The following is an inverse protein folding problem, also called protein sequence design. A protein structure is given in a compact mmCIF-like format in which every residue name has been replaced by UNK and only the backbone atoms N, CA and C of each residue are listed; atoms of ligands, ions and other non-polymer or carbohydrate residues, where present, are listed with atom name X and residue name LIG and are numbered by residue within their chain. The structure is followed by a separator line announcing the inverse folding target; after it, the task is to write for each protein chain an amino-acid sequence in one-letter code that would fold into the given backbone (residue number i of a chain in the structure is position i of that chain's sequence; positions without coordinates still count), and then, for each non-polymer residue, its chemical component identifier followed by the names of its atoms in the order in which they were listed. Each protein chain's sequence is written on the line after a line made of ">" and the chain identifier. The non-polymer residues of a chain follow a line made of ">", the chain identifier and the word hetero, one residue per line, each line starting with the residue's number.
data_IF_627128555211
#
_entry.id   IF_627128555211
#
_cell.length_a   1.000
_cell.length_b   1.000
_cell.length_c   1.000
_cell.angle_alpha   90.00
_cell.angle_beta   90.00
_cell.angle_gamma   90.00
#
_symmetry.space_group_name_H-M   'P 1'
#
loop_
_entity.id
_entity.type
_entity.pdbx_description
1 polymer ?
#
# COMPACT_ATOMS: atom_id res chain seq x y z
N UNK A 1 -5.23 -21.40 6.65
CA UNK A 1 -5.54 -19.59 5.86
C UNK A 1 -6.68 -19.59 6.20
N UNK A 2 -7.15 -18.47 7.15
CA UNK A 2 -8.38 -17.89 7.68
C UNK A 2 -8.62 -16.88 7.10
N UNK A 3 -9.51 -16.57 5.42
CA UNK A 3 -9.66 -15.15 5.74
C UNK A 3 -10.70 -14.16 6.86
N UNK A 4 -10.73 -13.37 6.75
CA UNK A 4 -11.41 -12.17 7.89
C UNK A 4 -11.53 -10.58 7.29
N UNK A 5 -12.46 -10.65 6.59
CA UNK A 5 -12.12 -9.13 6.01
C UNK A 5 -11.70 -8.67 4.79
N UNK A 6 -10.46 -8.19 5.27
CA UNK A 6 -9.40 -7.54 4.59
C UNK A 6 -8.12 -8.21 4.81
N UNK A 7 -8.76 -9.16 5.95
CA UNK A 7 -7.00 -9.95 6.59
C UNK A 7 -6.91 -11.27 6.06
N UNK A 8 -6.54 -12.01 6.09
CA UNK A 8 -5.72 -13.62 6.11
C UNK A 8 -5.03 -13.29 7.10
N UNK A 9 -5.42 -14.70 7.94
CA UNK A 9 -5.17 -14.92 9.31
C UNK A 9 -4.14 -16.16 8.93
N UNK A 10 -3.03 -16.77 9.13
CA UNK A 10 -2.04 -17.33 9.44
C UNK A 10 -2.33 -18.29 10.61
N UNK A 11 -2.22 -19.00 11.46
CA UNK A 11 -2.24 -19.92 12.64
C UNK A 11 -1.10 -20.79 12.40
N UNK A 12 0.10 -20.99 13.37
CA UNK A 12 1.20 -21.36 13.70
C UNK A 12 1.29 -21.76 15.07
N UNK A 13 1.84 -22.85 15.46
CA UNK A 13 1.30 -23.44 17.11
C UNK A 13 1.12 -22.50 17.66
N UNK A 14 2.36 -21.24 17.89
CA UNK A 14 2.50 -20.71 19.18
C UNK A 14 2.77 -19.12 18.21
N UNK A 15 1.74 -18.86 16.75
CA UNK A 15 2.10 -17.43 16.29
C UNK A 15 1.06 -17.48 15.43
N UNK A 16 -0.14 -16.24 15.70
CA UNK A 16 -0.37 -15.77 14.22
C UNK A 16 0.55 -15.00 13.75
N UNK A 17 0.05 -15.08 12.14
CA UNK A 17 0.55 -14.07 11.11
C UNK A 17 -0.39 -13.75 10.41
N UNK A 18 -0.08 -12.49 10.21
CA UNK A 18 -1.24 -11.47 8.93
C UNK A 18 -0.62 -11.71 7.91
N UNK A 19 -1.74 -11.36 6.71
CA UNK A 19 -1.72 -10.64 5.21
C UNK A 19 -2.53 -10.28 4.80
N UNK A 20 -2.74 -9.22 3.79
CA UNK A 20 -4.18 -8.84 2.83
C UNK A 20 -4.75 -9.86 2.63
N UNK A 21 -5.89 -9.79 2.54
CA UNK A 21 -6.98 -10.53 1.64
C UNK A 21 -7.48 -9.70 0.54
N UNK A 22 -7.44 -9.99 -0.46
CA UNK A 22 -7.88 -9.59 -1.76
C UNK A 22 -8.86 -10.56 -2.21
N UNK A 23 -9.83 -10.49 -2.13
CA UNK A 23 -11.39 -11.18 -2.55
C UNK A 23 -10.68 -11.26 -3.89
N UNK A 24 -11.71 -12.22 -4.66
CA UNK A 24 -11.42 -12.27 -6.31
C UNK A 24 -12.18 -11.58 -7.08
N UNK A 25 -12.69 -11.00 -6.12
CA UNK A 25 -14.01 -10.13 -6.68
C UNK A 25 -13.62 -8.37 -6.62
N UNK A 26 -12.15 -8.19 -5.86
CA UNK A 26 -11.35 -7.00 -5.75
C UNK A 26 -11.29 -6.53 -6.83
N UNK A 27 -11.66 -5.29 -7.68
CA UNK A 27 -11.07 -4.83 -8.47
C UNK A 27 -9.96 -3.40 -7.73
N UNK A 28 -8.64 -3.40 -8.27
CA UNK A 28 -7.96 -2.50 -8.27
C UNK A 28 -8.05 -1.15 -8.71
N UNK A 29 -9.26 -0.41 -8.52
CA UNK A 29 -9.69 0.21 -9.02
C UNK A 29 -9.66 1.68 -7.70
N UNK A 30 -8.65 2.70 -8.11
CA UNK A 30 -8.64 3.89 -7.71
C UNK A 30 -8.76 4.88 -8.81
N UNK A 31 -9.42 6.24 -8.86
CA UNK A 31 -10.14 6.76 -9.10
C UNK A 31 -8.84 7.42 -10.26
N UNK A 32 -9.22 7.35 -11.70
CA UNK A 32 -7.95 7.70 -12.73
C UNK A 32 -7.77 9.15 -12.45
N UNK A 33 -6.63 9.21 -12.95
CA UNK A 33 -5.63 10.51 -12.50
C UNK A 33 -6.27 11.81 -13.55
N UNK A 34 -7.01 11.35 -14.42
CA UNK A 34 -7.80 12.06 -15.75
C UNK A 34 -9.26 12.44 -15.35
N UNK A 35 -9.48 11.66 -14.43
CA UNK A 35 -11.10 12.22 -14.58
C UNK A 35 -11.11 13.40 -13.33
N UNK A 36 -12.26 14.51 -13.29
CA UNK A 36 -12.37 15.42 -12.98
C UNK A 36 -13.08 15.04 -11.44
N UNK A 37 -12.28 14.70 -10.55
CA UNK A 37 -12.02 14.96 -9.37
C UNK A 37 -11.16 15.69 -8.13
N UNK A 38 -11.15 16.13 -7.19
CA UNK A 38 -9.97 16.52 -6.37
C UNK A 38 -9.14 15.36 -6.18
N UNK A 39 -8.13 16.02 -6.29
CA UNK A 39 -6.79 15.59 -6.17
C UNK A 39 -6.40 14.44 -5.08
N UNK A 40 -7.17 15.20 -3.62
CA UNK A 40 -7.45 14.69 -2.30
C UNK A 40 -8.11 13.09 -2.47
N UNK A 41 -9.08 13.12 -3.38
CA UNK A 41 -10.15 12.01 -3.03
C UNK A 41 -9.16 11.05 -4.08
N UNK A 42 -8.66 10.92 -5.10
CA UNK A 42 -7.59 10.40 -6.06
C UNK A 42 -6.61 9.78 -4.72
N UNK A 43 -6.20 10.44 -4.02
CA UNK A 43 -4.99 9.84 -3.01
C UNK A 43 -5.65 9.26 -1.65
N UNK A 44 -6.67 10.13 -1.70
CA UNK A 44 -7.16 8.87 -0.38
C UNK A 44 -7.24 7.38 -0.44
N UNK A 45 -7.75 6.57 -1.68
CA UNK A 45 -7.52 5.38 -1.80
C UNK A 45 -6.49 4.75 -1.87
N UNK A 46 -5.11 5.49 -2.56
CA UNK A 46 -4.21 5.17 -2.00
C UNK A 46 -3.78 5.33 -0.55
N UNK A 47 -3.71 6.40 0.23
CA UNK A 47 -3.55 6.43 1.10
C UNK A 47 -4.12 5.48 2.22
N UNK A 48 -5.17 4.91 2.07
CA UNK A 48 -6.00 3.30 2.51
C UNK A 48 -5.20 2.15 2.18
N UNK A 49 -4.28 1.92 1.44
CA UNK A 49 -3.92 0.97 1.00
C UNK A 49 -2.21 0.86 1.96
N UNK A 50 -1.92 2.11 1.86
CA UNK A 50 -0.38 2.01 2.53
C UNK A 50 -1.05 2.32 3.84
N UNK A 51 -1.49 2.83 4.39
CA UNK A 51 -2.05 2.72 5.71
C UNK A 51 -2.45 1.39 6.49
N UNK A 52 -3.19 0.61 5.78
CA UNK A 52 -3.07 -0.64 6.22
C UNK A 52 -1.67 -1.64 5.62
N UNK A 53 -0.73 -1.09 4.79
CA UNK A 53 0.40 -1.59 4.70
C UNK A 53 1.16 -1.94 5.58
N UNK A 54 1.17 -0.15 6.37
CA UNK A 54 2.34 -0.24 7.55
C UNK A 54 1.38 -0.46 8.88
N UNK A 55 0.16 -0.78 9.11
CA UNK A 55 -0.54 -0.47 10.66
C UNK A 55 -0.70 -2.15 10.77
N UNK A 56 -0.80 -3.08 9.71
CA UNK A 56 -0.62 -4.34 9.65
C UNK A 56 0.30 -4.87 10.19
N UNK A 57 1.02 -5.65 10.96
CA UNK A 57 1.59 -6.45 11.17
C UNK A 57 2.38 -7.77 10.67
N UNK A 58 2.85 -7.66 9.66
CA UNK A 58 2.95 -8.69 8.33
C UNK A 58 4.27 -9.11 8.34
N UNK A 59 4.68 -10.40 7.82
CA UNK A 59 5.74 -10.77 7.72
C UNK A 59 6.42 -9.97 6.59
N UNK A 60 7.76 -10.09 6.65
CA UNK A 60 8.42 -9.36 5.31
C UNK A 60 8.36 -9.76 3.90
N UNK A 61 7.97 -11.18 3.89
CA UNK A 61 7.56 -11.29 2.65
C UNK A 61 6.16 -10.83 2.36
N UNK A 62 5.03 -11.27 3.13
CA UNK A 62 3.90 -10.48 2.46
C UNK A 62 3.94 -8.74 2.80
N UNK A 63 4.47 -8.63 3.61
CA UNK A 63 4.54 -6.86 3.49
C UNK A 63 5.37 -7.00 2.01
N UNK A 64 5.93 -7.24 1.70
CA UNK A 64 6.73 -6.82 0.27
C UNK A 64 5.94 -7.39 -1.13
N UNK A 65 5.11 -8.12 -1.36
CA UNK A 65 4.13 -8.91 -1.57
C UNK A 65 2.76 -7.87 -2.04
N UNK A 66 2.28 -7.18 -0.72
CA UNK A 66 1.58 -6.36 -0.68
C UNK A 66 2.04 -5.17 -1.34
N UNK A 67 3.07 -4.51 -0.84
CA UNK A 67 3.70 -3.68 -1.31
C UNK A 67 3.71 -3.64 -3.23
N UNK A 68 4.36 -4.67 -3.74
CA UNK A 68 4.44 -4.81 -4.91
C UNK A 68 2.95 -4.87 -5.84
N UNK A 69 1.93 -5.41 -5.29
CA UNK A 69 0.66 -5.13 -5.86
C UNK A 69 0.17 -3.80 -5.47
N UNK A 70 0.45 -3.14 -4.46
CA UNK A 70 0.47 -1.44 -4.27
C UNK A 70 0.78 -0.23 -5.52
N UNK A 71 2.10 -0.97 -5.35
CA UNK A 71 2.65 -0.37 -6.59
C UNK A 71 2.70 -0.73 -8.14
N UNK A 72 1.68 -1.91 -8.49
CA UNK A 72 1.18 -1.90 -9.68
C UNK A 72 0.16 -1.13 -9.64
N UNK A 73 -0.73 -1.17 -8.67
CA UNK A 73 -2.34 -0.79 -9.05
C UNK A 73 -1.76 1.08 -8.97
N UNK A 74 -0.55 1.79 -7.88
CA UNK A 74 -0.27 3.10 -8.49
C UNK A 74 0.26 3.28 -9.97
N UNK A 75 0.71 2.35 -10.37
CA UNK A 75 1.63 2.45 -11.64
C UNK A 75 0.66 2.63 -12.80
N UNK A 76 -0.32 1.02 -12.66
CA UNK A 76 -1.43 1.23 -13.83
C UNK A 76 -2.20 2.19 -14.25
N UNK A 77 -2.19 3.27 -12.97
CA UNK A 77 -3.41 4.32 -13.33
C UNK A 77 -2.17 5.63 -13.66
N UNK A 78 -1.07 5.20 -13.44
CA UNK A 78 -0.21 6.24 -13.99
C UNK A 78 0.01 6.71 -15.45
N UNK A 79 -0.16 5.94 -15.99
CA UNK A 79 -0.08 5.07 -17.18
C UNK A 79 -0.82 5.50 -17.97
N UNK A 80 -2.40 5.86 -17.81
CA UNK A 80 -3.41 6.78 -18.27
C UNK A 80 -3.34 8.00 -18.29
N UNK A 81 -2.00 8.40 -17.45
CA UNK A 81 -2.22 10.08 -17.29
C UNK A 81 -0.57 10.21 -17.43
N UNK A 82 -0.48 11.67 -18.68
CA UNK A 82 0.36 12.25 -18.78
C UNK A 82 1.42 12.99 -17.75
N UNK A 83 1.01 13.12 -16.53
CA UNK A 83 1.52 13.50 -15.00
C UNK A 83 1.39 12.64 -14.03
N UNK A 84 3.12 12.35 -13.47
CA UNK A 84 3.11 11.55 -12.57
C UNK A 84 2.23 12.12 -11.08
N UNK A 85 1.76 10.98 -10.21
CA UNK A 85 0.89 11.23 -8.71
C UNK A 85 2.51 11.15 -7.94
N UNK A 86 3.54 10.30 -8.42
CA UNK A 86 4.38 10.08 -7.67
C UNK A 86 5.68 10.60 -8.75
N UNK A 87 6.48 11.07 -8.72
CA UNK A 87 7.97 11.21 -9.44
C UNK A 87 8.62 10.78 -8.75
N UNK A 88 10.16 10.27 -9.46
CA UNK A 88 10.76 9.07 -8.86
C UNK A 88 11.49 9.93 -7.55
N UNK A 89 11.21 11.55 -6.98
CA UNK A 89 11.96 12.26 -6.11
C UNK A 89 10.95 11.25 -4.84
N UNK A 90 10.05 11.54 -4.86
CA UNK A 90 9.12 11.52 -3.76
C UNK A 90 9.11 10.20 -2.94
N UNK A 91 9.92 8.89 -4.08
CA UNK A 91 10.17 7.95 -3.00
C UNK A 91 11.49 7.83 -2.61
N UNK A 92 12.75 9.36 -3.07
CA UNK A 92 13.74 9.21 -2.06
C UNK A 92 13.99 9.61 -0.63
N UNK A 93 12.48 10.72 -0.38
CA UNK A 93 12.65 11.11 0.86
C UNK A 93 12.10 10.80 2.14
N UNK A 94 11.28 9.49 1.65
CA UNK A 94 11.09 8.64 2.71
C UNK A 94 12.22 7.87 3.68
N UNK A 95 13.27 7.44 2.58
CA UNK A 95 14.60 6.84 3.33
C UNK A 95 15.49 7.63 4.08
N UNK A 96 15.49 8.98 4.51
CA UNK A 96 16.38 9.84 4.28
C UNK A 96 15.68 10.50 6.29
N UNK A 97 14.87 10.26 6.35
CA UNK A 97 14.06 10.93 8.03
C UNK A 97 14.48 10.25 9.02
N UNK A 98 15.23 9.26 9.48
CA UNK A 98 15.35 8.53 10.68
C UNK A 98 17.07 8.41 10.69
N UNK A 99 17.77 10.19 10.59
CA UNK A 99 18.84 10.50 11.55
C UNK A 99 18.61 11.41 12.34
N UNK A 100 18.92 11.44 13.86
CA UNK A 100 18.82 12.24 15.05
C UNK A 100 17.73 12.16 14.97
N UNK A 101 17.55 11.82 16.85
CA UNK A 101 18.28 12.29 17.46
C UNK A 101 18.44 11.28 19.09
N UNK A 102 19.31 10.68 18.96
CA UNK A 102 19.59 9.51 20.66
C UNK A 102 20.97 9.99 20.98
N UNK A 103 20.94 11.12 21.71
CA UNK A 103 22.46 11.61 22.59
C UNK A 103 22.08 11.29 23.70
N UNK A 104 22.80 10.45 24.71
CA UNK A 104 23.13 10.12 26.08
C UNK A 104 23.32 11.55 26.94
#
# INVERSE_FOLDING_TARGET
>A
MLPFLDLCLHKSPHIISFSIYRKPTTTDNLIPFDSIHPFSHKLAGLNALLFRLFKIPMSPTHFNDEYNIIKQIAWAKKSHSRNPLLSPLDIKESGSARKRKLEF
#
